data_IF_941538840195
#
_entry.id   IF_941538840195
#
_cell.length_a   1.000
_cell.length_b   1.000
_cell.length_c   1.000
_cell.angle_alpha   90.00
_cell.angle_beta   90.00
_cell.angle_gamma   90.00
#
_symmetry.space_group_name_H-M   'P 1'
#
loop_
_entity.id
_entity.type
_entity.pdbx_description
1 polymer ?
#
# COMPACT_ATOMS: atom_id res chain seq x y z
N UNK A 1 -16.83 1.40 14.39
CA UNK A 1 -15.70 1.96 13.44
C UNK A 1 -14.73 0.53 12.95
N UNK A 2 -14.40 -0.24 12.41
CA UNK A 2 -13.61 -1.33 12.75
C UNK A 2 -12.18 -1.05 11.90
N UNK A 3 -11.21 -1.03 13.00
CA UNK A 3 -9.86 -0.63 12.75
C UNK A 3 -9.39 -1.79 11.26
N UNK A 4 -8.87 -1.12 10.13
CA UNK A 4 -8.14 -2.13 9.52
C UNK A 4 -6.75 -1.73 8.89
N UNK A 5 -5.92 -2.53 8.77
CA UNK A 5 -4.68 -2.22 8.41
C UNK A 5 -4.26 -3.29 7.47
N UNK A 6 -3.42 -2.15 6.33
CA UNK A 6 -3.26 -2.52 4.94
C UNK A 6 -1.59 -2.96 5.21
N UNK A 7 -0.62 -4.15 5.40
CA UNK A 7 0.75 -3.65 5.53
C UNK A 7 1.48 -4.20 3.89
N UNK A 8 2.33 -3.39 3.73
CA UNK A 8 2.59 -4.01 1.89
C UNK A 8 3.66 -4.56 2.30
N UNK A 9 4.51 -5.30 1.98
CA UNK A 9 6.00 -5.53 2.26
C UNK A 9 6.41 -4.99 0.98
N UNK A 10 7.20 -3.93 1.22
CA UNK A 10 8.06 -3.37 0.04
C UNK A 10 8.96 -2.56 0.81
N UNK A 11 10.25 -2.33 -0.24
CA UNK A 11 11.56 -1.83 0.37
C UNK A 11 11.33 -0.14 0.91
N UNK A 12 10.33 0.43 -0.53
CA UNK A 12 10.26 1.91 -0.50
C UNK A 12 11.64 2.70 -0.17
N UNK A 13 12.37 2.66 -1.37
CA UNK A 13 13.78 3.21 -1.24
C UNK A 13 13.66 4.48 -2.40
N UNK A 14 14.26 5.34 -1.68
CA UNK A 14 13.96 6.98 -1.72
C UNK A 14 14.78 7.38 -3.42
N UNK A 15 15.99 6.34 -3.44
CA UNK A 15 16.63 6.74 -4.62
C UNK A 15 17.69 7.92 -4.09
N UNK A 16 17.62 8.21 -2.76
CA UNK A 16 18.77 9.60 -2.16
C UNK A 16 19.65 8.74 -1.33
N UNK A 17 19.04 7.53 -0.99
CA UNK A 17 19.95 7.04 0.12
C UNK A 17 21.37 6.14 -0.33
N UNK A 18 22.25 6.56 -0.42
CA UNK A 18 24.07 5.66 -0.34
C UNK A 18 23.72 4.79 0.29
N UNK A 19 23.82 2.98 0.09
CA UNK A 19 24.30 2.07 0.74
C UNK A 19 25.57 2.10 1.59
N UNK A 20 26.28 2.06 2.50
CA UNK A 20 27.33 2.22 3.23
C UNK A 20 28.15 1.36 2.96
N UNK A 21 27.77 0.03 2.30
CA UNK A 21 28.99 -1.08 2.44
C UNK A 21 29.28 -0.93 0.24
N UNK A 22 28.52 -0.96 -0.11
CA UNK A 22 28.91 -0.53 -2.03
C UNK A 22 29.48 0.37 -1.64
N UNK A 23 28.78 1.79 -1.26
CA UNK A 23 29.22 3.42 -1.67
C UNK A 23 28.04 3.62 -2.56
N UNK A 24 26.77 3.07 -3.51
CA UNK A 24 26.15 3.04 -4.48
C UNK A 24 24.47 3.92 -3.96
N UNK A 25 24.65 4.53 -4.99
CA UNK A 25 22.93 4.67 -4.61
C UNK A 25 22.21 4.10 -5.62
N UNK A 26 20.89 3.58 -4.72
CA UNK A 26 20.06 2.75 -5.30
C UNK A 26 19.42 3.52 -5.86
N UNK A 27 18.80 2.47 -6.87
CA UNK A 27 17.60 3.83 -7.62
C UNK A 27 16.33 3.63 -7.13
N UNK A 28 15.76 4.37 -7.41
CA UNK A 28 14.01 4.87 -6.67
C UNK A 28 12.90 3.75 -6.88
N UNK A 29 12.57 2.93 -5.63
CA UNK A 29 11.58 1.71 -5.93
C UNK A 29 10.88 1.97 -4.47
N UNK A 30 9.66 2.92 -4.71
CA UNK A 30 8.46 2.83 -4.00
C UNK A 30 7.48 2.54 -4.48
N UNK A 31 6.33 2.40 -4.25
CA UNK A 31 4.45 2.36 -4.09
C UNK A 31 4.27 3.72 -4.22
N UNK A 32 3.49 3.99 -5.63
CA UNK A 32 2.97 5.16 -5.57
C UNK A 32 1.73 5.02 -5.65
N UNK A 33 0.74 4.41 -5.97
CA UNK A 33 -0.44 4.25 -5.68
C UNK A 33 -1.24 3.22 -4.80
N UNK A 34 -2.22 3.56 -3.97
CA UNK A 34 -2.75 2.47 -2.79
C UNK A 34 -4.52 2.74 -3.32
N UNK A 35 -5.63 1.84 -3.48
CA UNK A 35 -6.49 1.78 -4.02
C UNK A 35 -7.07 0.73 -3.08
N UNK A 36 -8.38 0.89 -1.92
CA UNK A 36 -8.41 -0.13 -1.28
C UNK A 36 -10.56 0.53 -2.13
N UNK A 37 -11.07 -0.70 -1.94
CA UNK A 37 -12.57 -1.01 -2.30
C UNK A 37 -12.87 -1.88 -1.83
N UNK A 38 -14.26 -2.17 -1.09
CA UNK A 38 -15.72 -2.64 -0.85
C UNK A 38 -16.24 -3.15 -1.95
N UNK A 39 -16.44 -4.32 -2.07
CA UNK A 39 -17.52 -4.91 -3.34
C UNK A 39 -17.08 -3.77 -4.24
N UNK A 40 -16.04 -3.22 -4.89
CA UNK A 40 -16.01 -2.42 -6.20
C UNK A 40 -16.33 -0.98 -5.86
N UNK A 41 -16.62 -0.86 -4.87
CA UNK A 41 -17.11 0.54 -3.54
C UNK A 41 -15.52 1.25 -3.23
N UNK A 42 -14.79 2.36 -3.98
CA UNK A 42 -13.85 2.83 -3.23
C UNK A 42 -13.94 3.26 -1.62
N UNK A 43 -12.74 2.46 -0.73
CA UNK A 43 -13.17 3.05 0.77
C UNK A 43 -12.50 4.08 0.83
N UNK A 44 -10.69 3.50 0.34
CA UNK A 44 -9.33 4.27 0.46
C UNK A 44 -8.69 4.62 -1.01
N UNK A 45 -8.33 5.81 -1.16
CA UNK A 45 -7.24 5.96 -2.28
C UNK A 45 -6.22 6.66 -1.79
N UNK A 46 -5.18 6.54 -1.99
CA UNK A 46 -4.06 7.09 -1.97
C UNK A 46 -3.04 7.41 -3.11
N UNK A 47 -2.61 8.52 -3.08
CA UNK A 47 -0.96 8.48 -3.92
C UNK A 47 -0.23 8.94 -3.29
N UNK A 48 1.10 8.16 -3.63
CA UNK A 48 2.06 8.22 -2.50
C UNK A 48 3.12 8.78 -3.48
N UNK A 49 4.34 9.00 -2.50
CA UNK A 49 5.35 9.14 -3.30
C UNK A 49 7.00 8.60 -2.17
N UNK A 50 8.15 8.91 -2.80
CA UNK A 50 9.59 8.80 -1.87
C UNK A 50 9.67 9.21 -0.42
N UNK A 51 8.64 9.78 0.57
CA UNK A 51 8.17 10.12 1.84
C UNK A 51 7.82 8.86 2.37
N UNK A 52 7.12 8.22 1.77
CA UNK A 52 6.06 6.57 2.64
C UNK A 52 7.77 5.96 3.13
N UNK A 53 7.71 5.38 4.46
CA UNK A 53 8.66 4.61 4.86
C UNK A 53 8.65 2.80 3.94
N UNK A 54 10.16 2.74 4.38
CA UNK A 54 9.87 1.01 3.92
C UNK A 54 8.74 0.25 4.66
N UNK A 55 8.24 -0.82 4.49
CA UNK A 55 7.09 -1.80 4.38
C UNK A 55 5.72 -0.69 4.96
N UNK A 56 5.36 -0.26 3.88
CA UNK A 56 3.96 0.96 4.12
C UNK A 56 2.74 0.29 4.82
N UNK A 57 2.50 0.83 5.90
CA UNK A 57 1.51 0.45 6.95
C UNK A 57 0.04 1.31 6.78
N UNK A 58 -0.66 1.06 6.00
CA UNK A 58 -1.87 1.73 6.29
C UNK A 58 -3.27 1.76 6.88
N UNK A 59 -3.18 2.28 7.60
CA UNK A 59 -4.84 2.24 8.46
C UNK A 59 -5.73 3.31 8.65
N UNK A 60 -6.59 2.33 8.42
CA UNK A 60 -8.06 3.22 8.24
C UNK A 60 -9.25 2.61 9.02
N UNK A 61 -10.30 3.71 9.22
CA UNK A 61 -11.41 2.71 10.26
C UNK A 61 -12.64 2.43 8.86
N UNK A 62 -12.71 1.28 9.00
CA UNK A 62 -13.38 0.51 8.17
C UNK A 62 -15.56 0.05 8.73
N UNK A 63 -16.46 0.26 8.16
CA UNK A 63 -17.44 -0.57 8.91
C UNK A 63 -18.16 -1.32 7.81
N UNK A 64 -18.14 -2.07 7.40
CA UNK A 64 -19.48 -2.80 6.33
C UNK A 64 -20.81 -2.91 6.94
N UNK A 65 -21.77 -2.50 6.24
CA UNK A 65 -23.19 -2.81 5.92
C UNK A 65 -23.32 -4.00 5.70
N UNK A 66 -22.67 -4.66 5.36
CA UNK A 66 -23.10 -6.39 4.80
C UNK A 66 -21.65 -7.13 4.81
N UNK A 67 -22.03 -8.14 4.35
CA UNK A 67 -21.16 -9.31 4.07
C UNK A 67 -20.27 -8.82 2.59
N UNK A 68 -19.11 -8.88 2.13
CA UNK A 68 -18.36 -8.83 0.85
C UNK A 68 -17.27 -8.91 1.03
N UNK A 69 -16.65 -8.65 0.10
CA UNK A 69 -15.02 -8.62 -0.56
C UNK A 69 -14.27 -6.92 -0.08
N UNK A 70 -13.41 -6.80 0.52
CA UNK A 70 -12.40 -5.63 0.65
C UNK A 70 -11.00 -6.07 -0.18
N UNK A 71 -10.67 -5.49 -0.79
CA UNK A 71 -9.50 -5.51 -1.83
C UNK A 71 -8.63 -4.34 -1.86
N UNK A 72 -7.76 -4.54 -1.84
CA UNK A 72 -6.24 -3.73 -2.06
C UNK A 72 -5.92 -4.04 -3.36
N UNK A 73 -5.15 -2.62 -3.91
CA UNK A 73 -4.50 -2.75 -5.11
C UNK A 73 -3.96 -1.70 -5.41
N UNK A 74 -2.23 -2.14 -4.79
CA UNK A 74 -0.84 -1.28 -4.89
C UNK A 74 -0.42 -1.24 -6.32
N UNK A 75 0.49 -0.22 -6.51
CA UNK A 75 1.10 -0.08 -7.52
C UNK A 75 2.54 0.73 -7.62
N UNK A 76 3.60 0.00 -7.47
CA UNK A 76 4.86 1.39 -7.90
C UNK A 76 5.60 1.51 -8.62
N UNK A 77 6.47 2.68 -8.98
CA UNK A 77 6.77 2.94 -9.66
C UNK A 77 7.92 2.37 -11.03
N UNK A 78 7.87 1.23 -10.74
CA UNK A 78 8.82 0.58 -11.53
C UNK A 78 7.52 -0.27 -12.29
N UNK A 79 6.00 -0.41 -11.99
CA UNK A 79 5.37 -0.57 -12.78
C UNK A 79 5.00 -2.44 -12.45
N UNK A 80 5.36 -2.50 -11.29
CA UNK A 80 4.71 -3.76 -10.12
C UNK A 80 3.16 -3.32 -9.64
N UNK A 81 2.30 -4.62 -9.84
CA UNK A 81 1.13 -4.41 -9.13
C UNK A 81 0.94 -5.88 -8.32
N UNK A 82 0.54 -5.03 -7.57
CA UNK A 82 0.03 -6.11 -5.99
C UNK A 82 -1.24 -6.30 -6.13
N UNK A 83 -2.23 -7.24 -5.77
CA UNK A 83 -3.46 -7.58 -4.95
C UNK A 83 -3.53 -8.09 -3.99
N UNK A 84 -4.62 -7.65 -3.28
CA UNK A 84 -4.84 -8.95 -1.74
C UNK A 84 -6.30 -8.04 -1.60
N UNK A 85 -7.21 -9.43 -1.57
CA UNK A 85 -8.52 -9.32 -1.05
C UNK A 85 -9.03 -10.20 0.15
N UNK A 86 -9.60 -9.66 1.04
CA UNK A 86 -10.20 -10.56 2.46
C UNK A 86 -11.60 -10.31 2.29
N UNK A 87 -12.48 -11.50 2.95
CA UNK A 87 -13.65 -11.15 2.96
C UNK A 87 -13.65 -10.88 4.92
N UNK A 88 -15.01 -9.82 4.37
CA UNK A 88 -15.45 -8.91 5.96
C UNK A 88 -17.21 -9.17 6.27
N UNK A 89 -17.15 -9.39 7.45
CA UNK A 89 -18.57 -9.68 7.76
C UNK A 89 -18.67 -8.64 8.66
N UNK A 90 -20.15 -8.04 8.89
CA UNK A 90 -20.43 -6.82 10.14
C UNK A 90 -20.48 -7.09 11.43
#
# INVERSE_FOLDING_TARGET
ANPVQLLVSHPNITGMQMDQISRMVQPAHYVTEVNVSFDGKPVLGAKTDIAISADPNFRFYFVPDKAGELKADIKDNLGNHYSASQAVTP
#
